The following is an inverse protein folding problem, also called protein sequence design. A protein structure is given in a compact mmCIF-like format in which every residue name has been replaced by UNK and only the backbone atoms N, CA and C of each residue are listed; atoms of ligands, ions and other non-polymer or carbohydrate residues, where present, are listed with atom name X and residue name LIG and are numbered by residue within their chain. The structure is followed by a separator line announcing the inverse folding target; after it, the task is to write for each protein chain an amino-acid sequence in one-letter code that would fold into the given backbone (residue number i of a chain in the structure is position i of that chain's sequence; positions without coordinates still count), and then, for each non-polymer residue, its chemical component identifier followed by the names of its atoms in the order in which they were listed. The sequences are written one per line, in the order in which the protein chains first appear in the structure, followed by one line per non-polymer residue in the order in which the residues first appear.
data_IF_217925399038
#
_entry.id   IF_217925399038
#
_cell.length_a   1.000
_cell.length_b   1.000
_cell.length_c   1.000
_cell.angle_alpha   90.00
_cell.angle_beta   90.00
_cell.angle_gamma   90.00
#
_symmetry.space_group_name_H-M   'P 1'
#
loop_
_entity.id
_entity.type
_entity.pdbx_description
1 polymer ?
#
# COMPACT_ATOMS: atom_id res chain seq x y z
N UNK A 1 8.49 -41.08 9.77
CA UNK A 1 9.00 -39.57 8.98
C UNK A 1 9.91 -39.23 9.34
N UNK A 2 9.59 -37.82 10.41
CA UNK A 2 10.55 -37.11 10.92
C UNK A 2 11.58 -37.86 11.19
N UNK A 3 12.39 -38.30 12.40
CA UNK A 3 13.44 -39.00 12.53
C UNK A 3 14.29 -39.14 11.22
N UNK A 4 13.67 -39.92 10.33
CA UNK A 4 14.76 -40.59 9.37
C UNK A 4 14.87 -39.29 8.16
N UNK A 5 13.98 -37.94 8.06
CA UNK A 5 14.43 -36.74 7.24
C UNK A 5 15.15 -36.57 8.35
N UNK A 6 15.28 -35.87 9.41
CA UNK A 6 16.41 -35.30 10.22
C UNK A 6 17.47 -36.35 10.07
N UNK A 7 17.81 -37.28 9.60
CA UNK A 7 18.84 -38.43 9.85
C UNK A 7 19.46 -37.95 8.30
N UNK A 8 18.61 -38.07 6.83
CA UNK A 8 19.02 -38.45 6.17
C UNK A 8 19.82 -36.84 5.83
N UNK A 9 19.22 -35.99 6.23
CA UNK A 9 19.64 -34.64 5.91
C UNK A 9 20.89 -34.07 6.76
N UNK A 10 21.13 -35.00 7.96
CA UNK A 10 21.90 -34.49 8.78
C UNK A 10 23.57 -35.49 7.74
N UNK A 11 23.06 -36.59 6.98
CA UNK A 11 24.34 -37.54 6.54
C UNK A 11 24.69 -36.53 5.23
N UNK A 12 23.64 -36.14 4.40
CA UNK A 12 24.03 -35.31 3.43
C UNK A 12 25.07 -33.95 4.20
N UNK A 13 24.22 -33.67 5.00
CA UNK A 13 25.25 -32.22 5.08
C UNK A 13 26.58 -31.94 6.00
N UNK A 14 26.62 -33.49 6.33
CA UNK A 14 28.25 -33.89 7.14
C UNK A 14 29.19 -33.54 6.16
N UNK A 15 29.27 -33.94 5.13
CA UNK A 15 30.42 -33.58 3.96
C UNK A 15 30.39 -32.48 3.35
N UNK A 16 29.60 -30.97 4.16
CA UNK A 16 29.28 -29.91 3.36
C UNK A 16 30.28 -28.96 4.06
N UNK A 17 31.35 -28.33 3.54
CA UNK A 17 32.18 -27.46 4.47
C UNK A 17 31.08 -26.25 5.17
N UNK A 18 31.39 -25.86 6.07
CA UNK A 18 30.72 -24.89 6.82
C UNK A 18 30.85 -23.74 5.97
N UNK A 19 32.17 -23.21 5.28
CA UNK A 19 32.16 -21.98 4.63
C UNK A 19 31.88 -21.89 3.20
N UNK A 20 30.86 -23.29 2.63
CA UNK A 20 29.98 -23.48 1.37
C UNK A 20 28.95 -23.33 1.90
N UNK A 21 28.02 -23.54 2.93
CA UNK A 21 27.00 -23.41 3.43
C UNK A 21 26.84 -21.87 3.81
N UNK A 22 27.85 -21.30 4.46
CA UNK A 22 27.86 -19.75 4.74
C UNK A 22 27.52 -19.02 3.69
N UNK A 23 28.26 -19.31 2.36
CA UNK A 23 28.32 -18.54 1.32
C UNK A 23 27.15 -18.88 0.12
N UNK A 24 26.44 -20.44 0.77
CA UNK A 24 25.15 -19.92 -0.43
C UNK A 24 23.89 -19.26 0.42
N UNK A 25 24.25 -19.59 1.79
CA UNK A 25 23.47 -18.27 2.87
C UNK A 25 22.93 -17.07 1.89
N UNK A 26 24.32 -16.32 2.14
CA UNK A 26 24.55 -15.39 1.83
C UNK A 26 24.31 -14.93 0.39
N UNK A 27 24.48 -16.16 -0.32
CA UNK A 27 24.26 -16.09 -2.29
C UNK A 27 22.56 -15.99 -2.06
N UNK A 28 21.63 -17.14 -1.30
CA UNK A 28 20.49 -16.81 -1.35
C UNK A 28 19.74 -15.51 -0.39
N UNK A 29 20.36 -15.17 0.62
CA UNK A 29 20.01 -13.85 0.83
C UNK A 29 20.14 -12.63 -0.51
N UNK A 30 21.48 -12.33 -1.05
CA UNK A 30 21.25 -11.50 -1.73
C UNK A 30 20.50 -11.64 -3.18
N UNK A 31 20.12 -12.84 -3.15
CA UNK A 31 19.21 -13.04 -4.88
C UNK A 31 17.51 -12.51 -4.09
N UNK A 32 17.46 -12.36 -2.85
CA UNK A 32 15.79 -12.64 -2.08
C UNK A 32 15.78 -10.88 -2.18
N UNK A 33 16.86 -10.70 -1.82
CA UNK A 33 17.01 -9.29 -1.32
C UNK A 33 17.43 -8.34 -2.50
N UNK A 34 17.48 -8.51 -3.94
CA UNK A 34 17.63 -7.59 -5.03
C UNK A 34 16.60 -8.27 -5.58
N UNK A 35 15.70 -9.28 -5.43
CA UNK A 35 14.95 -9.95 -6.20
C UNK A 35 13.77 -8.79 -5.74
N UNK A 36 13.71 -8.68 -4.55
CA UNK A 36 12.67 -7.92 -3.54
C UNK A 36 12.88 -6.33 -3.78
N UNK A 37 13.58 -5.71 -3.82
CA UNK A 37 14.05 -4.51 -4.28
C UNK A 37 14.01 -4.32 -5.61
N UNK A 38 14.13 -5.09 -6.56
CA UNK A 38 13.44 -4.93 -8.23
C UNK A 38 12.23 -5.01 -8.29
N UNK A 39 11.78 -6.21 -7.92
CA UNK A 39 10.13 -6.11 -7.54
C UNK A 39 9.54 -5.19 -7.22
N UNK A 40 9.84 -4.25 -5.49
CA UNK A 40 9.17 -3.32 -5.33
C UNK A 40 9.25 -1.75 -5.86
N UNK A 41 10.22 -1.85 -6.88
CA UNK A 41 10.47 -0.85 -8.17
C UNK A 41 10.00 -0.63 -9.29
N UNK A 42 9.20 -1.68 -9.65
CA UNK A 42 8.81 -2.30 -11.05
C UNK A 42 7.24 -3.19 -11.21
N UNK A 43 7.49 -4.05 -10.25
CA UNK A 43 5.79 -4.93 -10.32
C UNK A 43 4.69 -4.29 -8.97
N UNK A 44 5.22 -3.58 -7.77
CA UNK A 44 4.17 -3.44 -6.72
C UNK A 44 3.96 -1.78 -7.31
N UNK A 45 4.27 -1.15 -8.00
CA UNK A 45 3.79 0.17 -8.44
C UNK A 45 2.82 0.63 -8.37
N UNK A 46 1.56 -0.47 -8.16
CA UNK A 46 0.09 -0.45 -8.65
C UNK A 46 -0.48 -0.19 -6.89
N UNK A 47 0.38 -1.01 -6.12
CA UNK A 47 0.12 -0.76 -4.63
C UNK A 47 0.91 0.17 -3.93
N UNK A 48 1.07 1.61 -4.87
CA UNK A 48 1.98 2.36 -4.13
C UNK A 48 0.99 3.76 -3.97
N UNK A 49 0.97 3.40 -2.38
CA UNK A 49 0.23 4.79 -1.70
C UNK A 49 0.62 5.79 -1.47
N UNK A 50 1.83 5.87 -1.90
CA UNK A 50 2.73 7.25 -1.66
C UNK A 50 1.74 8.52 -2.70
N UNK A 51 1.64 8.42 -4.00
CA UNK A 51 1.07 9.46 -4.63
C UNK A 51 0.23 9.89 -3.93
N UNK A 52 -0.74 9.09 -3.47
CA UNK A 52 -2.18 9.86 -2.58
C UNK A 52 -1.69 10.31 -1.20
N UNK A 53 -0.78 9.61 -0.76
CA UNK A 53 -0.47 10.07 0.74
C UNK A 53 -0.08 11.25 0.78
N UNK A 54 1.01 11.60 -0.37
CA UNK A 54 1.98 13.11 -1.20
C UNK A 54 0.43 14.29 -1.03
N UNK A 55 -0.65 13.92 -1.68
CA UNK A 55 -1.40 14.88 -2.40
C UNK A 55 -1.86 15.29 -1.15
N UNK A 56 -2.23 14.03 -0.28
CA UNK A 56 -3.44 14.40 1.54
C UNK A 56 -2.11 15.20 2.07
N UNK A 57 -0.59 15.01 2.11
CA UNK A 57 0.14 15.95 2.85
C UNK A 57 0.46 17.33 2.99
N UNK A 58 0.17 17.83 1.32
CA UNK A 58 0.24 18.75 1.17
C UNK A 58 -1.54 19.77 1.45
N UNK A 59 -2.47 19.14 2.09
CA UNK A 59 -3.40 19.42 2.41
C UNK A 59 -3.98 18.89 3.73
N UNK A 60 -3.50 18.09 4.74
CA UNK A 60 -3.10 18.16 5.97
C UNK A 60 -4.34 18.67 7.34
N UNK A 61 -4.75 20.02 6.40
CA UNK A 61 -5.56 20.81 7.59
C UNK A 61 -6.55 20.90 6.82
N UNK A 62 -6.80 20.52 5.49
CA UNK A 62 -8.79 20.18 5.15
C UNK A 62 -8.93 18.92 6.40
N UNK A 63 -10.29 18.87 5.98
CA UNK A 63 -11.58 18.11 6.53
C UNK A 63 -11.54 16.81 5.32
N UNK A 64 -10.99 15.59 6.15
CA UNK A 64 -11.29 14.40 5.14
C UNK A 64 -11.89 13.24 5.52
N UNK A 65 -12.46 12.75 4.67
CA UNK A 65 -13.40 11.44 4.76
C UNK A 65 -13.02 10.92 3.93
N UNK A 66 -13.32 9.09 4.16
CA UNK A 66 -13.17 8.10 3.33
C UNK A 66 -14.58 7.19 3.11
N UNK A 67 -14.81 6.75 2.13
CA UNK A 67 -15.84 6.06 1.66
C UNK A 67 -15.34 4.40 0.96
N UNK A 68 -14.61 3.81 2.14
CA UNK A 68 -14.15 2.66 2.21
C UNK A 68 -13.82 2.31 3.69
N UNK A 69 -13.78 0.93 3.78
CA UNK A 69 -13.35 -0.32 4.59
C UNK A 69 -11.81 0.40 5.63
N UNK A 70 -11.05 0.59 4.50
CA UNK A 70 -9.87 0.38 4.58
C UNK A 70 -8.59 2.05 4.28
N UNK A 71 -8.78 1.98 5.96
CA UNK A 71 -8.89 3.49 5.83
C UNK A 71 -7.10 4.24 6.46
N UNK A 72 -6.66 2.73 7.28
CA UNK A 72 -5.24 3.70 8.30
C UNK A 72 -3.93 3.54 7.44
N UNK A 73 -4.09 2.83 6.71
CA UNK A 73 -2.47 2.90 5.64
C UNK A 73 -2.41 4.30 4.68
N UNK A 74 -3.53 5.10 4.54
CA UNK A 74 -3.02 6.05 3.69
C UNK A 74 -2.97 7.02 4.78
N UNK A 75 -3.77 6.94 5.87
CA UNK A 75 -3.49 7.79 6.76
C UNK A 75 -2.58 7.77 7.22
N UNK A 76 -1.49 6.95 8.17
CA UNK A 76 -0.56 7.00 8.32
C UNK A 76 0.47 7.33 7.54
N UNK A 77 0.74 6.87 6.25
CA UNK A 77 1.56 7.30 5.18
C UNK A 77 1.35 8.75 4.74
N UNK A 78 0.54 9.16 4.93
CA UNK A 78 0.05 11.01 5.08
C UNK A 78 1.22 11.60 6.37
N UNK A 79 1.26 10.83 7.19
CA UNK A 79 0.94 11.48 8.41
C UNK A 79 0.21 12.33 9.15
N UNK A 80 -0.86 12.03 8.65
CA UNK A 80 -2.16 12.72 8.95
C UNK A 80 -2.46 12.91 10.96
N UNK A 81 -2.76 13.95 10.70
CA UNK A 81 -2.07 14.02 12.74
C UNK A 81 -4.10 14.36 12.92
N UNK A 82 -5.39 14.70 12.01
CA UNK A 82 -6.86 14.43 12.36
C UNK A 82 -6.67 12.95 11.71
N UNK A 83 -7.33 11.96 12.09
CA UNK A 83 -7.77 11.18 11.42
C UNK A 83 -9.04 11.40 10.40
N UNK A 84 -8.98 10.01 9.41
CA UNK A 84 -10.69 10.35 8.87
C UNK A 84 -11.44 10.03 9.37
N UNK A 85 -12.62 10.85 9.14
CA UNK A 85 -13.81 10.03 9.05
C UNK A 85 -14.65 9.66 7.52
N UNK A 86 -15.13 8.30 8.83
CA UNK A 86 -15.86 7.34 7.89
C UNK A 86 -17.09 8.31 7.18
N UNK A 87 -17.59 7.86 5.77
CA UNK A 87 -18.65 8.14 5.23
C UNK A 87 -19.54 7.14 4.66
N UNK A 88 -20.67 6.92 4.70
CA UNK A 88 -21.61 5.99 3.55
C UNK A 88 -22.19 6.93 2.31
N UNK A 89 -22.08 8.60 2.43
CA UNK A 89 -22.67 9.05 1.51
C UNK A 89 -21.48 10.39 1.25
N UNK A 90 -20.56 10.35 0.35
CA UNK A 90 -19.59 11.30 -0.20
C UNK A 90 -20.26 12.56 -0.43
N UNK A 91 -21.12 12.66 -1.05
CA UNK A 91 -22.07 13.65 -1.62
C UNK A 91 -22.82 14.53 -0.84
N UNK A 92 -22.99 13.78 0.48
CA UNK A 92 -23.57 14.49 1.75
C UNK A 92 -22.93 14.68 2.73
N UNK A 93 -21.62 14.40 2.86
CA UNK A 93 -20.46 14.45 4.07
C UNK A 93 -19.78 15.68 2.69
N UNK A 94 -19.34 16.57 1.74
CA UNK A 94 -19.05 17.10 0.95
C UNK A 94 -19.93 18.57 1.18
N UNK A 95 -21.01 18.41 0.97
CA UNK A 95 -21.77 19.69 1.31
C UNK A 95 -21.79 20.25 2.81
N UNK A 96 -21.54 19.24 3.85
CA UNK A 96 -21.82 19.48 5.34
C UNK A 96 -19.70 19.84 5.41
N UNK A 97 -19.20 20.11 4.48
CA UNK A 97 -17.54 20.06 4.61
C UNK A 97 -17.37 20.85 3.00
N UNK A 98 -17.90 21.96 3.11
CA UNK A 98 -16.91 22.69 1.50
C UNK A 98 -15.52 23.27 1.85
N UNK A 99 -14.89 22.88 1.20
CA UNK A 99 -13.37 22.56 1.20
C UNK A 99 -12.66 21.50 1.64
N UNK A 100 -13.47 20.54 1.74
CA UNK A 100 -13.14 18.96 2.15
C UNK A 100 -12.82 17.85 1.11
N UNK A 101 -12.41 16.86 1.52
CA UNK A 101 -12.34 16.29 0.53
C UNK A 101 -12.83 14.63 1.12
N UNK A 102 -13.46 13.85 0.31
CA UNK A 102 -13.34 12.53 0.31
C UNK A 102 -12.94 11.80 -0.46
N UNK A 103 -12.14 10.58 -0.29
CA UNK A 103 -11.38 9.32 -0.76
C UNK A 103 -12.36 8.11 -1.17
N UNK A 104 -13.21 7.74 -2.51
CA UNK A 104 -13.80 6.83 -2.79
C UNK A 104 -12.64 5.84 -3.84
N UNK A 105 -13.60 4.34 -3.67
CA UNK A 105 -12.83 3.44 -4.55
C UNK A 105 -13.68 3.73 -6.05
N UNK A 106 -13.52 3.71 -7.04
CA UNK A 106 -14.10 3.19 -7.90
C UNK A 106 -13.96 2.31 -9.19
N UNK A 107 -14.58 1.37 -10.11
CA UNK A 107 -14.12 0.63 -10.81
C UNK A 107 -13.72 1.80 -11.97
N UNK A 108 -14.16 2.86 -12.23
CA UNK A 108 -13.21 3.24 -13.57
C UNK A 108 -12.65 5.07 -13.01
N UNK A 109 -12.25 5.36 -14.00
CA UNK A 109 -11.52 6.65 -13.51
C UNK A 109 -12.43 7.51 -12.83
N UNK A 110 -13.20 7.09 -13.11
CA UNK A 110 -14.31 8.48 -12.91
C UNK A 110 -14.66 10.19 -13.58
N UNK A 111 -15.63 10.50 -14.38
CA UNK A 111 -15.48 11.84 -14.95
C UNK A 111 -16.31 13.11 -14.37
N UNK A 112 -16.38 12.64 -12.60
CA UNK A 112 -17.04 14.01 -11.54
C UNK A 112 -16.02 14.96 -12.08
N UNK A 113 -16.51 16.56 -12.10
CA UNK A 113 -15.93 17.36 -11.86
C UNK A 113 -15.30 17.82 -11.07
N UNK A 114 -16.06 16.96 -9.68
CA UNK A 114 -15.53 17.20 -8.27
C UNK A 114 -14.32 15.62 -8.21
N UNK A 115 -13.65 15.46 -8.80
CA UNK A 115 -12.59 14.55 -8.89
C UNK A 115 -11.19 15.96 -9.07
N UNK A 116 -10.70 15.69 -7.43
CA UNK A 116 -8.93 16.36 -7.67
C UNK A 116 -8.20 15.75 -7.66
N UNK A 117 -8.07 14.20 -7.40
CA UNK A 117 -6.86 13.42 -7.41
C UNK A 117 -7.63 11.83 -8.12
N UNK A 118 -6.82 11.46 -8.95
CA UNK A 118 -6.98 9.68 -9.27
C UNK A 118 -5.62 9.18 -8.76
N UNK A 119 -6.03 7.61 -8.30
CA UNK A 119 -4.74 6.70 -8.46
C UNK A 119 -5.16 5.25 -8.73
N UNK A 120 -4.81 4.70 -9.57
CA UNK A 120 -5.18 3.75 -10.17
C UNK A 120 -4.46 2.39 -9.35
N UNK A 121 -4.89 1.79 -8.52
CA UNK A 121 -5.13 0.45 -7.80
C UNK A 121 -5.15 -1.13 -8.54
N UNK A 122 -4.95 -1.85 -7.81
CA UNK A 122 -5.04 -3.57 -8.26
C UNK A 122 -6.70 -3.64 -8.48
N UNK A 123 -7.60 -3.02 -8.11
CA UNK A 123 -9.09 -3.38 -7.66
C UNK A 123 -9.41 -2.04 -8.38
N UNK A 124 -9.45 -1.35 -9.14
CA UNK A 124 -9.97 0.03 -9.89
C UNK A 124 -9.42 1.39 -9.26
N UNK A 125 -9.54 2.48 -9.07
CA UNK A 125 -9.31 3.49 -9.14
C UNK A 125 -9.53 3.79 -7.25
N UNK A 126 -8.81 4.70 -6.60
CA UNK A 126 -9.01 5.62 -5.82
C UNK A 126 -9.36 7.11 -6.42
N UNK A 127 -10.83 7.67 -6.00
CA UNK A 127 -10.71 8.84 -6.70
C UNK A 127 -10.79 9.72 -5.32
N UNK A 128 -9.98 10.91 -5.69
CA UNK A 128 -10.76 12.05 -3.91
C UNK A 128 -11.32 13.26 -4.95
N UNK A 129 -12.31 13.00 -4.14
CA UNK A 129 -13.61 14.15 -4.28
C UNK A 129 -13.51 15.31 -3.68
N UNK A 130 -14.03 16.35 -4.44
CA UNK A 130 -13.56 17.86 -3.49
C UNK A 130 -15.00 18.18 -3.56
N UNK A 131 -15.33 19.01 -2.43
CA UNK A 131 -16.71 19.79 -2.00
C UNK A 131 -16.63 21.11 -2.98
N UNK A 132 -17.55 21.32 -3.77
CA UNK A 132 -17.78 22.75 -4.54
C UNK A 132 -18.78 23.98 -3.66
N UNK A 133 -17.90 25.03 -3.66
CA UNK A 133 -18.34 26.19 -3.16
C UNK A 133 -19.49 26.25 -3.56
#
# INVERSE_FOLDING_TARGET
MLPFATILFGYFMAEIPLARLRNSAFVLLAIFGIGHAAASATAFRREDLMPLANFIAERKNADWAVAFDYQDEVGFLARLQKPFESTDNPEEWLRSHPGGYVIDKSKDAGTSEQIAFRLHVERGYLVVLKGQH
#
